data_IF_141972483155
#
_entry.id   IF_141972483155
#
_cell.length_a   1.000
_cell.length_b   1.000
_cell.length_c   1.000
_cell.angle_alpha   90.00
_cell.angle_beta   90.00
_cell.angle_gamma   90.00
#
_symmetry.space_group_name_H-M   'P 1'
#
loop_
_entity.id
_entity.type
_entity.pdbx_description
1 polymer ?
#
# COMPACT_ATOMS: atom_id res chain seq x y z
N UNK A 1 -4.69 14.01 -51.70
CA UNK A 1 -3.47 15.01 -52.43
C UNK A 1 -3.48 15.56 -51.11
N UNK A 2 -1.99 15.00 -50.32
CA UNK A 2 -2.02 15.88 -48.77
C UNK A 2 -2.70 15.62 -47.55
N UNK A 3 -3.15 15.25 -46.60
CA UNK A 3 -2.36 15.04 -45.25
C UNK A 3 -2.21 16.37 -44.34
N UNK A 4 -2.82 15.68 -43.48
CA UNK A 4 -2.34 16.63 -42.02
C UNK A 4 -3.10 15.79 -40.78
N UNK A 5 -2.51 14.57 -40.43
CA UNK A 5 -2.03 14.93 -39.08
C UNK A 5 -2.49 16.38 -38.05
N UNK A 6 -2.80 16.19 -36.79
CA UNK A 6 -2.04 15.20 -35.61
C UNK A 6 -3.24 15.46 -33.67
N UNK A 7 -3.18 14.13 -33.54
CA UNK A 7 -3.61 13.94 -32.39
C UNK A 7 -4.68 14.36 -31.29
N UNK A 8 -5.09 13.25 -31.10
CA UNK A 8 -5.38 13.11 -29.03
C UNK A 8 -5.92 11.93 -29.01
N UNK A 9 -5.65 11.25 -28.27
CA UNK A 9 -6.10 9.89 -27.88
C UNK A 9 -6.86 10.23 -26.58
N UNK A 10 -8.55 9.93 -26.88
CA UNK A 10 -9.20 10.15 -25.55
C UNK A 10 -8.74 8.56 -25.44
N UNK A 11 -7.86 8.43 -24.03
CA UNK A 11 -8.07 6.89 -23.43
C UNK A 11 -8.96 6.69 -23.08
N UNK A 12 -8.78 5.26 -23.63
CA UNK A 12 -9.90 4.17 -23.81
C UNK A 12 -10.80 3.96 -22.12
N UNK A 13 -11.75 4.17 -22.11
CA UNK A 13 -12.55 2.86 -20.85
C UNK A 13 -12.45 1.79 -20.63
N UNK A 14 -11.35 1.59 -19.97
CA UNK A 14 -10.61 0.13 -19.71
C UNK A 14 -11.94 -0.04 -18.23
N UNK A 15 -12.80 -1.27 -18.59
CA UNK A 15 -13.62 -1.34 -16.98
C UNK A 15 -12.69 -2.52 -16.99
N UNK A 16 -11.56 -3.09 -16.25
CA UNK A 16 -11.08 -3.78 -15.53
C UNK A 16 -11.97 -4.08 -14.47
N UNK A 17 -12.64 -4.95 -14.45
CA UNK A 17 -13.50 -5.06 -13.32
C UNK A 17 -12.08 -6.34 -12.59
N UNK A 18 -11.66 -5.57 -11.63
CA UNK A 18 -10.89 -6.17 -10.68
C UNK A 18 -10.90 -5.19 -9.02
N UNK A 19 -10.92 -5.93 -8.31
CA UNK A 19 -10.84 -5.28 -7.13
C UNK A 19 -10.25 -4.24 -6.80
N UNK A 20 -10.11 -2.80 -7.17
CA UNK A 20 -9.12 -1.45 -7.05
C UNK A 20 -9.63 -1.58 -5.66
N UNK A 21 -8.54 -2.20 -4.89
CA UNK A 21 -7.79 -1.21 -3.39
C UNK A 21 -7.44 -0.23 -4.60
N UNK A 22 -7.78 0.88 -4.57
CA UNK A 22 -7.24 1.98 -5.23
C UNK A 22 -5.83 1.99 -5.12
N UNK A 23 -5.07 1.86 -6.45
CA UNK A 23 -3.56 2.14 -6.46
C UNK A 23 -2.37 2.53 -5.32
N UNK A 24 -3.03 4.05 -4.82
CA UNK A 24 -2.51 4.74 -4.00
C UNK A 24 -2.73 4.31 -2.70
N UNK A 25 -3.72 3.39 -1.72
CA UNK A 25 -3.47 2.31 -0.88
C UNK A 25 -2.57 1.64 -0.44
N UNK A 26 -2.25 0.92 -1.93
CA UNK A 26 -1.21 -0.10 -1.81
C UNK A 26 0.07 0.65 -1.88
N UNK A 27 0.23 1.77 -1.96
CA UNK A 27 1.64 2.45 -1.91
C UNK A 27 1.82 3.60 -0.85
N UNK A 28 1.10 2.93 0.55
CA UNK A 28 1.00 4.01 1.49
C UNK A 28 2.41 3.27 2.52
N UNK A 29 3.32 4.11 2.80
CA UNK A 29 4.10 4.01 3.93
C UNK A 29 4.04 4.44 5.42
N UNK A 30 3.10 4.95 5.64
CA UNK A 30 2.74 5.59 6.73
C UNK A 30 1.50 5.24 7.14
N UNK A 31 1.34 5.43 8.78
CA UNK A 31 0.33 4.32 9.24
C UNK A 31 -0.78 6.04 9.62
N UNK A 32 -2.00 4.91 10.45
CA UNK A 32 -2.86 6.36 10.64
C UNK A 32 -2.39 7.47 11.63
N UNK A 33 -1.75 6.78 12.49
CA UNK A 33 -1.35 7.96 13.53
C UNK A 33 0.03 8.81 12.53
N UNK A 34 0.20 8.64 11.35
CA UNK A 34 1.09 9.29 10.48
C UNK A 34 2.75 9.39 11.11
N UNK A 35 2.79 7.73 11.32
CA UNK A 35 4.24 7.05 12.04
C UNK A 35 4.40 6.41 10.77
N UNK A 36 5.49 6.81 10.32
CA UNK A 36 6.57 6.17 8.89
C UNK A 36 6.78 4.68 9.23
N UNK A 37 6.03 3.79 8.47
CA UNK A 37 6.68 2.59 8.20
C UNK A 37 8.33 2.12 8.39
N UNK A 38 8.47 1.59 9.06
CA UNK A 38 9.73 0.35 8.85
C UNK A 38 9.85 -0.19 7.96
N UNK A 39 10.98 -0.65 6.81
CA UNK A 39 11.28 -1.91 6.05
C UNK A 39 11.66 -2.84 6.30
N UNK A 40 10.21 -3.61 5.25
CA UNK A 40 10.64 -5.32 5.74
C UNK A 40 11.70 -5.99 5.60
N UNK A 41 12.45 -5.39 5.28
CA UNK A 41 14.10 -6.02 5.08
C UNK A 41 14.93 -5.53 6.58
N UNK A 42 14.45 -4.66 6.89
CA UNK A 42 15.29 -4.12 8.47
C UNK A 42 14.92 -4.60 9.47
N UNK A 43 15.71 -4.74 10.37
CA UNK A 43 15.32 -5.50 11.73
C UNK A 43 15.21 -4.46 13.03
N UNK A 44 15.39 -2.82 12.15
CA UNK A 44 15.60 -2.23 13.46
C UNK A 44 14.39 -1.16 12.98
N UNK A 45 13.77 -0.62 14.29
CA UNK A 45 14.15 -0.25 15.45
C UNK A 45 13.37 -2.02 16.09
N UNK A 46 12.33 -2.33 15.30
CA UNK A 46 11.70 -3.63 15.62
C UNK A 46 12.23 -4.62 15.19
N UNK A 47 12.65 -5.71 15.85
CA UNK A 47 13.22 -7.20 15.27
C UNK A 47 11.88 -8.39 14.58
N UNK A 48 11.97 -8.54 13.31
CA UNK A 48 11.33 -9.33 12.89
C UNK A 48 12.21 -10.43 11.66
N UNK A 49 11.49 -11.47 10.89
CA UNK A 49 12.10 -12.18 10.19
C UNK A 49 12.36 -11.22 9.17
N UNK A 50 13.06 -11.62 8.16
CA UNK A 50 13.22 -11.03 7.17
C UNK A 50 12.40 -12.16 6.06
N UNK A 51 11.93 -13.38 6.48
CA UNK A 51 10.58 -13.91 5.63
C UNK A 51 9.52 -13.64 5.14
N UNK A 52 9.16 -12.60 6.05
CA UNK A 52 8.19 -10.75 5.59
C UNK A 52 8.55 -10.32 4.71
N UNK A 53 9.92 -10.08 4.30
CA UNK A 53 10.41 -9.40 3.66
C UNK A 53 10.21 -9.57 2.26
N UNK A 54 9.16 -9.25 1.20
CA UNK A 54 9.69 -9.30 -0.11
C UNK A 54 9.95 -7.86 -0.21
N UNK A 55 9.82 -7.33 -1.73
CA UNK A 55 10.63 -6.42 -2.38
C UNK A 55 10.55 -4.99 -2.16
N UNK A 56 9.12 -4.75 -1.39
CA UNK A 56 8.21 -4.07 -1.51
C UNK A 56 8.52 -2.83 -0.54
N UNK A 57 10.10 -2.54 0.38
CA UNK A 57 10.53 -1.42 0.73
C UNK A 57 9.90 -1.90 2.10
N UNK A 58 9.19 -0.48 3.06
CA UNK A 58 8.38 0.22 3.31
C UNK A 58 6.85 0.02 3.29
N UNK A 59 6.28 -0.20 2.48
CA UNK A 59 4.62 -0.05 2.26
C UNK A 59 3.76 -1.20 3.08
N UNK A 60 2.93 -0.80 3.59
CA UNK A 60 1.99 -1.30 4.52
C UNK A 60 1.68 -2.66 3.49
N UNK A 61 1.56 -3.58 4.71
CA UNK A 61 0.75 -4.95 3.72
C UNK A 61 -0.13 -5.63 4.51
N UNK A 62 -0.82 -6.26 4.07
CA UNK A 62 -2.43 -6.85 4.13
C UNK A 62 -1.83 -8.21 4.13
N UNK A 63 -2.22 -9.37 5.14
CA UNK A 63 -2.26 -10.33 4.99
C UNK A 63 -3.56 -11.33 5.61
N UNK A 64 -3.53 -12.08 5.82
CA UNK A 64 -4.98 -13.12 6.32
C UNK A 64 -5.10 -13.08 7.79
N UNK A 65 -4.41 -12.79 8.36
CA UNK A 65 -4.91 -12.48 10.16
C UNK A 65 -5.19 -11.41 10.58
N UNK A 66 -4.62 -10.56 9.85
CA UNK A 66 -4.88 -8.86 10.02
C UNK A 66 -5.70 -8.43 9.68
N UNK A 67 -7.04 -7.84 10.28
CA UNK A 67 -8.21 -7.42 9.66
C UNK A 67 -7.69 -6.26 8.47
N UNK A 68 -6.72 -6.02 8.74
CA UNK A 68 -6.68 -4.32 7.84
C UNK A 68 -5.22 -4.45 7.95
N UNK A 69 -4.60 -3.39 6.68
CA UNK A 69 -3.18 -3.59 5.86
C UNK A 69 -2.32 -2.87 7.09
N UNK A 70 -0.81 -3.06 7.68
CA UNK A 70 -0.48 -2.76 8.87
C UNK A 70 0.81 -2.71 8.15
N UNK A 71 2.04 -2.51 9.45
CA UNK A 71 3.36 -2.40 8.88
C UNK A 71 4.30 -1.92 10.33
N UNK A 72 5.49 -2.68 10.73
CA UNK A 72 5.76 -2.37 11.66
C UNK A 72 6.22 -0.62 11.56
N UNK A 73 6.41 0.12 12.71
CA UNK A 73 6.89 1.88 12.50
C UNK A 73 8.21 1.65 12.70
N UNK A 74 9.13 2.92 12.41
CA UNK A 74 10.16 3.44 12.83
C UNK A 74 10.24 4.14 14.00
N UNK A 75 8.96 4.17 14.56
CA UNK A 75 8.71 4.56 16.36
C UNK A 75 9.15 3.67 17.33
N UNK A 76 10.91 3.52 17.63
CA UNK A 76 10.90 2.30 18.61
C UNK A 76 9.99 2.27 19.99
N UNK A 77 9.13 3.14 19.99
CA UNK A 77 7.81 2.69 21.59
C UNK A 77 6.56 2.27 20.94
N UNK A 78 6.66 2.23 19.39
CA UNK A 78 5.09 1.77 18.27
C UNK A 78 5.29 0.43 17.77
N UNK A 79 5.43 -0.81 18.12
CA UNK A 79 5.59 -1.97 17.25
C UNK A 79 5.28 -2.30 15.86
N UNK A 80 3.93 -1.52 16.13
CA UNK A 80 3.47 -1.50 15.00
C UNK A 80 2.02 -0.76 14.86
N UNK A 81 1.53 -0.19 13.53
CA UNK A 81 0.45 0.24 13.56
C UNK A 81 -0.42 -0.09 12.13
N UNK A 82 -1.58 0.53 11.94
CA UNK A 82 -2.69 0.19 10.34
C UNK A 82 -2.38 1.60 9.77
N UNK A 83 -2.54 1.18 8.96
CA UNK A 83 -2.25 2.24 7.72
C UNK A 83 -3.75 2.76 7.32
N UNK A 84 -4.90 2.00 7.18
CA UNK A 84 -6.36 2.39 7.26
C UNK A 84 -7.35 2.56 8.13
N UNK A 85 -7.92 2.77 8.33
CA UNK A 85 -9.32 2.96 9.29
C UNK A 85 -9.70 1.31 8.94
N UNK A 86 -9.99 0.38 9.67
CA UNK A 86 -9.87 -1.33 9.53
C UNK A 86 -11.86 -1.36 9.09
N UNK A 87 -12.37 0.14 9.58
CA UNK A 87 -14.20 -0.51 9.25
C UNK A 87 -14.02 0.10 8.00
N UNK A 88 -13.35 1.24 7.45
CA UNK A 88 -13.62 1.32 6.07
C UNK A 88 -13.14 0.52 5.11
N UNK A 89 -11.83 -0.16 5.55
CA UNK A 89 -11.37 -2.13 4.87
C UNK A 89 -11.73 -2.78 4.55
N UNK A 90 -13.13 -2.63 5.98
CA UNK A 90 -13.60 -4.59 5.96
C UNK A 90 -15.20 -4.61 5.38
N UNK A 91 -15.45 -2.68 5.24
CA UNK A 91 -17.00 -2.26 4.14
C UNK A 91 -16.97 -2.08 2.70
N UNK A 92 -15.65 -3.23 2.30
CA UNK A 92 -15.89 -3.08 0.81
C UNK A 92 -15.80 -4.26 0.48
N UNK A 93 -16.18 -5.36 1.36
CA UNK A 93 -16.74 -6.67 0.78
C UNK A 93 -18.44 -6.28 0.52
#
# INVERSE_FOLDING_TARGET
MKLSSTWLVIVGVFSLGGDSIPYQRAQVNTTMSGTPCQRWDSSTPHWHHAEYGGLDGNLCRSDKNNPCPWCYTSDPDLRYDYCFDCCEYRNKD
#
